data_IF_436903100247
#
_entry.id   IF_436903100247
#
_cell.length_a   1.000
_cell.length_b   1.000
_cell.length_c   1.000
_cell.angle_alpha   90.00
_cell.angle_beta   90.00
_cell.angle_gamma   90.00
#
_symmetry.space_group_name_H-M   'P 1'
#
loop_
_entity.id
_entity.type
_entity.pdbx_description
1 polymer ?
#
# COMPACT_ATOMS: atom_id res chain seq x y z
N UNK A 1 22.34 -90.09 -155.62
CA UNK A 1 21.07 -89.14 -155.06
C UNK A 1 20.65 -89.69 -153.78
N UNK A 2 20.61 -88.54 -152.67
CA UNK A 2 20.42 -88.21 -151.02
C UNK A 2 21.66 -86.95 -150.27
N UNK A 3 21.74 -86.05 -151.02
CA UNK A 3 21.98 -85.08 -149.95
C UNK A 3 21.06 -84.37 -150.55
N UNK A 4 20.47 -83.37 -149.32
CA UNK A 4 19.77 -82.31 -148.82
C UNK A 4 19.11 -81.81 -147.76
N UNK A 5 18.59 -83.16 -147.55
CA UNK A 5 17.38 -83.39 -146.30
C UNK A 5 17.50 -83.15 -144.78
N UNK A 6 18.80 -82.42 -144.35
CA UNK A 6 19.45 -82.48 -142.94
C UNK A 6 19.84 -81.26 -142.62
N UNK A 7 19.17 -80.42 -143.26
CA UNK A 7 19.43 -78.46 -142.70
C UNK A 7 18.32 -77.94 -142.09
N UNK A 8 17.13 -78.26 -142.69
CA UNK A 8 15.97 -77.16 -142.48
C UNK A 8 15.19 -77.81 -140.91
N UNK A 9 15.39 -78.44 -140.45
CA UNK A 9 14.93 -78.72 -139.17
C UNK A 9 15.27 -78.18 -137.95
N UNK A 10 16.85 -78.12 -138.03
CA UNK A 10 17.50 -76.99 -137.33
C UNK A 10 17.20 -75.73 -136.99
N UNK A 11 16.67 -74.84 -137.88
CA UNK A 11 16.70 -73.64 -137.76
C UNK A 11 15.18 -73.32 -137.38
N UNK A 12 14.75 -74.25 -137.68
CA UNK A 12 13.06 -73.58 -136.82
C UNK A 12 12.86 -73.81 -135.53
N UNK A 13 13.91 -74.70 -134.89
CA UNK A 13 13.82 -75.23 -133.37
C UNK A 13 14.29 -73.63 -132.39
N UNK A 14 15.76 -72.87 -133.28
CA UNK A 14 16.01 -71.79 -132.82
C UNK A 14 15.17 -70.73 -132.48
N UNK A 15 14.81 -69.90 -133.47
CA UNK A 15 13.67 -69.33 -133.57
C UNK A 15 12.53 -69.28 -133.05
N UNK A 16 12.20 -70.49 -132.37
CA UNK A 16 10.97 -70.65 -131.71
C UNK A 16 11.39 -70.67 -130.34
N UNK A 17 12.31 -70.74 -129.49
CA UNK A 17 13.04 -70.94 -128.05
C UNK A 17 13.41 -69.60 -128.17
N UNK A 18 14.23 -68.46 -129.13
CA UNK A 18 14.60 -67.24 -128.81
C UNK A 18 12.50 -66.46 -128.76
N UNK A 19 11.65 -66.58 -129.82
CA UNK A 19 10.82 -66.08 -129.56
C UNK A 19 9.71 -66.71 -128.13
N UNK A 20 9.94 -67.41 -127.93
CA UNK A 20 9.27 -68.05 -126.31
C UNK A 20 10.02 -67.08 -125.37
N UNK A 21 11.12 -67.20 -124.99
CA UNK A 21 11.68 -66.41 -124.23
C UNK A 21 11.78 -64.72 -124.11
N UNK A 22 11.64 -63.99 -125.40
CA UNK A 22 10.85 -63.26 -125.57
C UNK A 22 9.42 -62.61 -125.17
N UNK A 23 8.72 -63.41 -125.34
CA UNK A 23 7.45 -63.38 -124.89
C UNK A 23 6.91 -63.63 -122.97
N UNK A 24 8.00 -64.18 -123.09
CA UNK A 24 7.98 -64.63 -121.00
C UNK A 24 8.68 -63.32 -120.62
N UNK A 25 10.19 -62.87 -121.44
CA UNK A 25 10.31 -61.04 -120.77
C UNK A 25 9.32 -60.15 -120.33
N UNK A 26 8.70 -59.89 -121.90
CA UNK A 26 6.95 -59.27 -121.81
C UNK A 26 6.15 -59.19 -121.10
N UNK A 27 5.55 -60.96 -120.53
CA UNK A 27 4.92 -60.97 -119.85
C UNK A 27 5.40 -60.75 -118.37
N UNK A 28 6.69 -60.60 -118.40
CA UNK A 28 6.99 -60.18 -116.94
C UNK A 28 7.12 -59.16 -116.99
N UNK A 29 7.58 -58.13 -117.53
CA UNK A 29 7.48 -57.07 -117.61
C UNK A 29 5.99 -56.30 -117.42
N UNK A 30 5.22 -56.93 -118.48
CA UNK A 30 3.45 -56.81 -118.36
C UNK A 30 3.08 -57.21 -116.90
N UNK A 31 3.29 -58.09 -116.35
CA UNK A 31 3.32 -58.53 -114.98
C UNK A 31 3.67 -57.54 -114.14
N UNK A 32 5.05 -56.92 -114.14
CA UNK A 32 5.52 -56.02 -113.35
C UNK A 32 4.47 -54.62 -113.14
N UNK A 33 4.02 -53.78 -114.35
CA UNK A 33 3.47 -52.96 -114.78
C UNK A 33 2.14 -53.05 -114.04
N UNK A 34 1.59 -54.60 -114.49
CA UNK A 34 0.61 -54.44 -113.95
C UNK A 34 0.68 -54.19 -112.26
N UNK A 35 1.64 -55.04 -111.37
CA UNK A 35 1.58 -55.28 -110.22
C UNK A 35 2.07 -53.52 -109.78
N UNK A 36 2.67 -52.15 -110.72
CA UNK A 36 2.84 -51.27 -110.43
C UNK A 36 1.32 -50.30 -110.20
N UNK A 37 0.95 -51.03 -111.51
CA UNK A 37 -0.85 -49.52 -111.83
C UNK A 37 -1.82 -50.72 -110.79
N UNK A 38 -2.05 -51.49 -110.38
CA UNK A 38 -2.75 -52.24 -109.07
C UNK A 38 -2.25 -51.45 -107.41
N UNK A 39 -0.96 -51.39 -107.70
CA UNK A 39 -0.44 -50.75 -106.41
C UNK A 39 -0.47 -49.48 -106.10
N UNK A 40 -0.31 -48.36 -107.53
CA UNK A 40 -0.72 -47.13 -107.63
C UNK A 40 -1.83 -46.80 -107.15
N UNK A 41 -2.69 -47.85 -107.83
CA UNK A 41 -4.48 -47.42 -108.28
C UNK A 41 -5.15 -47.93 -106.64
N UNK A 42 -4.47 -48.51 -105.46
CA UNK A 42 -4.65 -48.82 -104.36
C UNK A 42 -3.98 -47.87 -103.18
N UNK A 43 -2.61 -47.19 -103.84
CA UNK A 43 -2.28 -45.85 -102.81
C UNK A 43 -2.95 -44.88 -103.59
N UNK A 44 -3.91 -44.68 -104.50
CA UNK A 44 -4.54 -43.91 -104.71
C UNK A 44 -5.01 -42.76 -103.69
N UNK A 45 -5.67 -41.64 -103.71
CA UNK A 45 -6.58 -41.29 -102.33
C UNK A 45 -7.90 -41.29 -102.64
N UNK A 46 -8.58 -41.12 -102.00
CA UNK A 46 -10.52 -40.89 -102.12
C UNK A 46 -10.32 -40.15 -102.49
N UNK A 47 -11.21 -39.27 -103.51
CA UNK A 47 -11.52 -38.15 -104.67
C UNK A 47 -11.46 -37.07 -104.00
N UNK A 48 -10.49 -36.01 -104.09
CA UNK A 48 -10.20 -34.84 -103.43
C UNK A 48 -9.14 -34.22 -103.13
N UNK A 49 -8.31 -34.65 -102.95
CA UNK A 49 -6.68 -34.41 -102.40
C UNK A 49 -5.68 -34.45 -103.36
N UNK A 50 -4.40 -33.46 -103.41
CA UNK A 50 -3.23 -33.93 -104.60
C UNK A 50 -2.77 -35.29 -104.43
N UNK A 51 -2.61 -35.77 -105.42
CA UNK A 51 -1.32 -36.49 -105.26
C UNK A 51 -0.49 -36.86 -104.15
N UNK A 52 -0.17 -37.11 -103.28
CA UNK A 52 0.60 -37.20 -102.31
C UNK A 52 1.55 -38.59 -102.11
N UNK A 53 2.32 -38.06 -102.33
CA UNK A 53 3.60 -39.38 -102.00
C UNK A 53 3.85 -40.22 -100.86
N UNK A 54 3.82 -41.48 -100.73
CA UNK A 54 3.88 -42.04 -99.34
C UNK A 54 4.41 -41.37 -98.38
N UNK A 55 5.67 -40.85 -98.51
CA UNK A 55 6.27 -39.82 -97.67
C UNK A 55 5.31 -38.73 -96.85
N UNK A 56 4.32 -38.19 -97.62
CA UNK A 56 3.23 -37.46 -97.06
C UNK A 56 2.68 -37.84 -95.64
N UNK A 57 2.14 -38.88 -96.30
CA UNK A 57 1.36 -39.82 -94.94
C UNK A 57 2.28 -40.40 -93.13
N UNK A 58 3.35 -40.53 -93.92
CA UNK A 58 4.89 -40.87 -92.97
C UNK A 58 4.69 -39.79 -92.23
N UNK A 59 4.66 -38.71 -92.63
CA UNK A 59 5.04 -37.30 -92.06
C UNK A 59 4.22 -36.42 -91.26
N UNK A 60 2.91 -36.83 -91.96
CA UNK A 60 1.64 -36.34 -91.32
C UNK A 60 1.07 -37.00 -90.25
N UNK A 61 1.52 -38.75 -90.15
CA UNK A 61 1.60 -39.53 -89.53
C UNK A 61 2.19 -39.42 -88.08
N UNK A 62 3.77 -38.65 -88.34
CA UNK A 62 4.52 -38.28 -87.38
C UNK A 62 4.47 -37.00 -86.65
N UNK A 63 3.47 -35.97 -87.66
CA UNK A 63 3.05 -34.95 -86.71
C UNK A 63 1.91 -35.19 -85.60
N UNK A 64 1.16 -35.87 -86.21
CA UNK A 64 0.11 -35.97 -85.57
C UNK A 64 0.63 -36.84 -84.00
N UNK A 65 1.44 -37.64 -84.22
CA UNK A 65 1.68 -38.43 -83.28
C UNK A 65 2.73 -37.11 -82.13
N UNK A 66 3.56 -36.42 -82.78
CA UNK A 66 4.11 -35.41 -81.72
C UNK A 66 3.09 -34.12 -81.56
N UNK A 67 2.26 -33.91 -82.14
CA UNK A 67 1.30 -33.06 -80.95
C UNK A 67 0.40 -33.77 -80.26
N UNK A 68 0.08 -35.29 -80.52
CA UNK A 68 -0.40 -36.07 -79.29
C UNK A 68 0.36 -36.04 -77.92
N UNK A 69 1.92 -36.43 -78.35
CA UNK A 69 2.60 -36.45 -77.38
C UNK A 69 2.84 -34.99 -76.41
N UNK A 70 2.80 -33.53 -77.27
CA UNK A 70 2.78 -32.59 -76.75
C UNK A 70 1.65 -32.37 -75.89
N UNK A 71 0.13 -32.73 -76.48
CA UNK A 71 -1.18 -32.74 -75.50
C UNK A 71 -0.94 -34.12 -74.21
N UNK A 72 -0.28 -35.00 -74.55
CA UNK A 72 -0.55 -35.98 -73.23
C UNK A 72 0.39 -35.13 -72.25
N UNK A 73 2.00 -34.85 -72.83
CA UNK A 73 2.85 -34.10 -71.98
C UNK A 73 2.12 -32.95 -71.23
N UNK A 74 1.47 -31.94 -71.90
CA UNK A 74 0.38 -31.27 -71.42
C UNK A 74 -0.22 -31.34 -70.28
N UNK A 75 -1.53 -32.34 -70.67
CA UNK A 75 -1.93 -33.24 -69.55
C UNK A 75 -1.28 -33.85 -68.56
N UNK A 76 -0.29 -34.49 -68.66
CA UNK A 76 0.76 -34.93 -67.66
C UNK A 76 1.60 -33.84 -66.66
N UNK A 77 1.67 -33.30 -67.25
CA UNK A 77 2.17 -31.32 -66.32
C UNK A 77 1.14 -31.19 -65.55
N UNK A 78 -0.52 -31.09 -65.71
CA UNK A 78 -1.58 -30.68 -65.36
C UNK A 78 -1.81 -31.73 -63.81
N UNK A 79 -2.02 -32.61 -64.69
CA UNK A 79 -1.51 -34.04 -63.46
C UNK A 79 -1.06 -33.57 -62.51
N UNK A 80 0.30 -33.93 -62.90
CA UNK A 80 1.38 -33.56 -61.83
C UNK A 80 1.18 -31.97 -60.67
N UNK A 81 0.85 -30.82 -61.60
CA UNK A 81 0.37 -30.01 -60.62
C UNK A 81 -0.14 -29.66 -59.95
N UNK A 82 -1.99 -30.70 -60.51
CA UNK A 82 -3.32 -30.98 -59.55
C UNK A 82 -2.63 -31.47 -58.48
N UNK A 83 -1.87 -33.07 -58.07
CA UNK A 83 -1.34 -33.27 -57.56
C UNK A 83 -0.46 -33.21 -56.08
N UNK A 84 0.28 -32.31 -56.72
CA UNK A 84 0.96 -31.49 -55.79
C UNK A 84 -0.36 -30.22 -54.84
N UNK A 85 -1.06 -30.38 -55.57
CA UNK A 85 -1.99 -29.14 -55.05
C UNK A 85 -2.94 -29.86 -53.96
N UNK A 86 -3.12 -31.17 -54.49
CA UNK A 86 -4.33 -31.68 -53.30
C UNK A 86 -3.31 -32.02 -51.93
N UNK A 87 -1.75 -32.16 -52.44
CA UNK A 87 -0.97 -32.87 -51.15
C UNK A 87 -0.58 -31.54 -50.30
N UNK A 88 -0.64 -30.45 -50.57
CA UNK A 88 -0.35 -28.75 -50.23
C UNK A 88 -1.66 -28.63 -49.20
N UNK A 89 -3.25 -29.43 -50.12
CA UNK A 89 -4.21 -28.84 -49.22
C UNK A 89 -4.44 -30.32 -48.44
N UNK A 90 -4.12 -31.00 -48.06
CA UNK A 90 -4.23 -32.61 -47.46
C UNK A 90 -3.34 -31.84 -46.41
N UNK A 91 -2.23 -31.48 -46.58
CA UNK A 91 -1.72 -30.80 -45.44
C UNK A 91 -1.99 -29.25 -44.50
N UNK A 92 -2.77 -28.65 -45.08
CA UNK A 92 -3.54 -27.50 -44.85
C UNK A 92 -4.46 -28.10 -43.88
N UNK A 93 -5.48 -28.91 -44.58
CA UNK A 93 -6.14 -29.47 -43.97
C UNK A 93 -5.99 -30.25 -42.45
N UNK A 94 -4.96 -31.09 -42.52
CA UNK A 94 -4.00 -31.69 -41.13
C UNK A 94 -3.74 -30.33 -40.03
N UNK A 95 -3.13 -29.45 -40.47
CA UNK A 95 -2.96 -28.47 -39.61
C UNK A 95 -4.61 -27.52 -39.01
N UNK A 96 -5.03 -27.38 -39.65
CA UNK A 96 -6.63 -27.00 -39.33
C UNK A 96 -7.11 -27.55 -38.47
N UNK A 97 -7.44 -29.53 -38.87
CA UNK A 97 -8.02 -29.99 -37.69
C UNK A 97 -6.99 -29.71 -36.58
N UNK A 98 -5.76 -30.08 -36.71
CA UNK A 98 -4.89 -29.80 -35.22
C UNK A 98 -5.04 -28.83 -34.69
N UNK A 99 -5.44 -27.49 -35.29
CA UNK A 99 -5.61 -26.15 -34.20
C UNK A 99 -6.84 -26.13 -33.76
N UNK A 100 -7.74 -27.19 -34.97
CA UNK A 100 -9.47 -26.65 -33.91
C UNK A 100 -9.62 -28.17 -33.33
N UNK A 101 -8.63 -29.45 -33.26
CA UNK A 101 -8.61 -30.24 -31.64
C UNK A 101 -8.08 -29.67 -30.52
N UNK A 102 -7.06 -28.55 -30.68
CA UNK A 102 -6.26 -27.88 -29.66
C UNK A 102 -7.49 -26.77 -29.42
N UNK A 103 -8.25 -25.94 -30.08
CA UNK A 103 -9.15 -25.13 -29.94
C UNK A 103 -10.41 -26.12 -29.05
N UNK A 104 -10.66 -27.15 -29.33
CA UNK A 104 -11.58 -27.94 -28.86
C UNK A 104 -11.12 -28.64 -27.12
N UNK A 105 -9.84 -28.62 -27.19
CA UNK A 105 -9.29 -29.04 -25.89
C UNK A 105 -9.43 -27.72 -24.98
N UNK A 106 -9.03 -26.77 -25.05
CA UNK A 106 -8.90 -25.57 -24.55
C UNK A 106 -10.32 -25.24 -23.94
N UNK A 107 -11.38 -25.50 -24.25
CA UNK A 107 -12.57 -25.21 -23.70
C UNK A 107 -13.14 -27.05 -22.70
N UNK A 108 -12.63 -27.89 -23.14
CA UNK A 108 -12.82 -28.64 -22.26
C UNK A 108 -12.50 -28.23 -20.55
N UNK A 109 -13.86 -28.13 -20.09
CA UNK A 109 -14.23 -27.85 -18.35
C UNK A 109 -12.66 -28.69 -17.49
N UNK A 110 -12.13 -27.61 -16.72
CA UNK A 110 -10.62 -27.98 -15.80
C UNK A 110 -11.78 -29.25 -15.45
N UNK A 111 -11.36 -30.69 -14.77
CA UNK A 111 -11.87 -31.41 -14.22
C UNK A 111 -11.53 -31.50 -12.97
N UNK A 112 -12.08 -31.54 -11.58
CA UNK A 112 -10.98 -31.60 -10.64
C UNK A 112 -10.43 -32.54 -10.22
N UNK A 113 -10.07 -32.97 -11.14
CA UNK A 113 -9.00 -34.21 -11.38
C UNK A 113 -7.37 -33.59 -12.19
N UNK A 114 -8.09 -32.42 -12.63
CA UNK A 114 -6.96 -31.98 -13.48
C UNK A 114 -5.66 -31.45 -12.47
N UNK A 115 -4.17 -31.18 -13.33
CA UNK A 115 -3.18 -30.55 -12.55
C UNK A 115 -3.44 -29.06 -12.27
N UNK A 116 -4.35 -28.27 -12.85
CA UNK A 116 -4.86 -27.06 -12.91
C UNK A 116 -5.61 -27.03 -12.32
N UNK A 117 -6.51 -27.47 -11.52
CA UNK A 117 -7.36 -27.10 -10.60
C UNK A 117 -6.60 -27.50 -9.02
N UNK A 118 -5.91 -28.53 -8.96
CA UNK A 118 -4.75 -28.49 -7.89
C UNK A 118 -4.40 -27.32 -8.10
N UNK A 119 -3.69 -26.83 -8.69
CA UNK A 119 -3.00 -25.06 -8.69
C UNK A 119 -3.46 -24.17 -8.29
N UNK A 120 -5.05 -24.32 -8.66
CA UNK A 120 -5.88 -23.40 -8.91
C UNK A 120 -6.28 -23.74 -7.24
N UNK A 121 -6.41 -24.30 -6.52
CA UNK A 121 -7.04 -24.54 -5.06
C UNK A 121 -5.34 -24.16 -4.86
N UNK A 122 -4.34 -24.11 -4.57
CA UNK A 122 -2.75 -23.52 -4.30
C UNK A 122 -2.93 -22.58 -4.07
N UNK A 123 -2.57 -21.66 -4.80
CA UNK A 123 -2.90 -20.37 -5.12
C UNK A 123 -4.22 -19.66 -4.59
N UNK A 124 -5.20 -19.87 -4.49
CA UNK A 124 -6.42 -19.46 -3.66
C UNK A 124 -5.64 -19.71 -2.29
N UNK A 125 -5.54 -21.09 -1.80
CA UNK A 125 -4.65 -20.98 -0.43
C UNK A 125 -4.08 -20.15 -0.35
N UNK A 126 -3.00 -20.08 -0.81
CA UNK A 126 -1.67 -18.92 -0.42
C UNK A 126 -2.06 -17.47 -0.58
N UNK A 127 -3.31 -17.18 -1.46
CA UNK A 127 -3.94 -15.71 -1.32
C UNK A 127 -4.75 -15.57 0.39
N UNK A 128 -5.55 -17.17 0.38
CA UNK A 128 -5.83 -16.67 1.52
C UNK A 128 -5.53 -16.26 2.90
N UNK A 129 -4.22 -17.08 2.81
CA UNK A 129 -2.90 -16.73 3.99
C UNK A 129 -2.58 -15.74 3.79
N UNK A 130 -2.18 -14.98 2.50
CA UNK A 130 -1.68 -13.70 2.71
C UNK A 130 -2.61 -12.70 2.75
N UNK A 131 -3.92 -12.86 2.62
CA UNK A 131 -5.07 -11.96 2.96
C UNK A 131 -5.42 -11.65 4.63
N UNK A 132 -5.08 -13.33 5.44
CA UNK A 132 -5.13 -13.41 6.73
C UNK A 132 -4.21 -12.44 7.33
N UNK A 133 -3.10 -12.80 6.57
CA UNK A 133 -1.86 -11.60 7.30
C UNK A 133 -1.94 -10.53 7.42
N UNK A 134 -2.24 -10.02 6.05
CA UNK A 134 -2.57 -8.81 5.92
C UNK A 134 -3.24 -7.83 6.59
N UNK A 135 -4.67 -8.42 7.01
CA UNK A 135 -5.49 -8.34 7.98
C UNK A 135 -5.18 -8.10 9.46
N UNK A 136 -4.33 -8.78 9.76
CA UNK A 136 -4.23 -9.02 10.88
C UNK A 136 -2.59 -7.84 11.32
N UNK A 137 -2.00 -7.78 10.01
CA UNK A 137 -1.11 -6.30 10.68
C UNK A 137 -2.01 -5.22 10.14
N UNK A 138 -3.04 -5.09 9.81
CA UNK A 138 -3.62 -4.46 9.61
C UNK A 138 -4.61 -3.81 10.99
N UNK A 139 -5.04 -4.45 11.61
CA UNK A 139 -5.57 -4.45 13.16
C UNK A 139 -4.21 -4.15 13.83
N UNK A 140 -2.94 -4.83 14.32
CA UNK A 140 -1.86 -4.04 14.70
C UNK A 140 -1.71 -2.82 14.59
N UNK A 141 -1.52 -2.43 13.23
CA UNK A 141 -1.86 -0.87 12.57
C UNK A 141 -2.25 0.11 13.90
N UNK A 142 -3.96 -0.67 13.91
CA UNK A 142 -4.63 0.80 14.44
C UNK A 142 -4.68 0.37 15.63
N UNK A 143 -4.75 -0.77 16.45
CA UNK A 143 -4.32 -1.20 17.92
C UNK A 143 -2.88 0.36 17.92
N UNK A 144 -2.11 0.50 17.73
CA UNK A 144 -0.52 0.91 18.22
C UNK A 144 -1.26 2.58 17.65
N UNK A 145 -1.80 3.08 16.70
CA UNK A 145 -2.11 3.95 16.57
C UNK A 145 -3.38 4.79 17.57
N UNK A 146 -3.83 3.58 18.27
CA UNK A 146 -5.07 4.28 19.20
C UNK A 146 -4.08 4.15 20.82
N UNK A 147 -2.98 3.55 20.48
CA UNK A 147 -2.71 3.84 21.32
C UNK A 147 -1.26 5.20 21.48
N UNK A 148 -0.99 5.16 20.75
CA UNK A 148 0.38 6.31 20.49
C UNK A 148 -0.96 8.01 20.60
N UNK A 149 -1.94 7.50 20.20
CA UNK A 149 -3.20 8.94 20.24
C UNK A 149 -3.60 8.83 21.56
N UNK A 150 -3.84 7.97 22.28
CA UNK A 150 -3.96 7.38 23.84
C UNK A 150 -2.65 8.24 24.65
N UNK A 151 -1.54 7.90 24.48
CA UNK A 151 0.02 8.46 24.87
C UNK A 151 0.23 10.01 24.66
N UNK A 152 -0.22 10.42 23.86
CA UNK A 152 -0.42 11.72 23.04
C UNK A 152 -1.21 12.82 23.78
N UNK A 153 -2.10 11.95 24.06
CA UNK A 153 -3.17 13.23 24.94
C UNK A 153 -2.68 12.78 26.47
N UNK A 154 -2.55 11.63 27.11
CA UNK A 154 -2.21 11.89 28.31
C UNK A 154 -0.38 12.65 28.86
N UNK A 155 0.33 12.78 27.79
CA UNK A 155 1.58 13.78 27.79
C UNK A 155 1.14 15.04 27.92
N UNK A 156 0.03 15.31 26.63
CA UNK A 156 -0.62 16.77 26.75
C UNK A 156 -1.09 17.27 27.83
N UNK A 157 -1.67 16.47 28.71
CA UNK A 157 -2.43 16.55 29.79
C UNK A 157 -1.13 16.53 30.60
N UNK A 158 -0.46 15.75 31.12
CA UNK A 158 0.94 15.99 31.78
C UNK A 158 1.41 17.51 31.76
N UNK A 159 1.91 17.43 30.46
CA UNK A 159 2.23 18.94 30.30
C UNK A 159 2.07 20.10 30.84
N UNK A 160 0.66 20.34 30.50
CA UNK A 160 -0.10 21.29 31.26
C UNK A 160 -0.28 21.27 32.99
N UNK A 161 -0.45 20.21 33.26
CA UNK A 161 -0.13 20.12 35.11
C UNK A 161 1.12 20.62 35.25
N UNK A 162 2.38 20.43 34.66
CA UNK A 162 3.55 20.61 34.92
C UNK A 162 3.69 22.15 34.80
N UNK A 163 3.72 22.68 33.86
CA UNK A 163 3.45 23.98 33.69
C UNK A 163 2.62 24.52 34.54
N UNK A 164 1.21 23.94 34.73
CA UNK A 164 0.81 25.06 35.76
C UNK A 164 1.53 24.76 36.99
N UNK A 165 2.01 23.69 37.45
CA UNK A 165 2.87 23.82 38.78
C UNK A 165 3.94 24.87 38.88
N UNK A 166 4.76 24.75 36.97
CA UNK A 166 5.74 25.39 37.22
C UNK A 166 5.39 26.82 37.75
N UNK A 167 4.50 27.80 37.25
CA UNK A 167 3.82 28.48 37.82
C UNK A 167 3.53 28.99 39.12
N UNK A 168 3.00 28.14 39.78
CA UNK A 168 2.88 28.29 41.12
C UNK A 168 3.78 28.27 41.62
N UNK A 169 4.98 27.41 41.20
CA UNK A 169 6.38 27.56 42.00
C UNK A 169 6.59 28.80 42.15
N UNK A 170 6.55 29.42 40.63
CA UNK A 170 7.05 31.17 40.15
C UNK A 170 6.43 31.85 41.43
N UNK A 171 5.05 31.59 41.87
CA UNK A 171 4.78 33.09 42.25
C UNK A 171 5.13 32.80 43.58
N UNK A 172 5.25 31.12 44.23
CA UNK A 172 5.48 31.32 45.35
C UNK A 172 6.61 31.37 45.89
N UNK A 173 7.75 31.17 45.17
CA UNK A 173 8.81 31.60 44.75
C UNK A 173 9.23 33.09 45.15
N UNK A 174 8.48 33.73 44.32
CA UNK A 174 8.18 35.56 44.34
C UNK A 174 7.64 35.82 45.27
N UNK A 175 7.04 35.59 46.24
CA UNK A 175 6.09 35.59 47.58
C UNK A 175 7.42 35.36 48.65
N UNK A 176 7.81 34.15 49.06
CA UNK A 176 8.69 33.74 49.63
C UNK A 176 10.09 34.78 49.37
N UNK A 177 10.35 35.48 48.38
CA UNK A 177 11.48 36.22 47.93
C UNK A 177 11.53 37.78 48.75
N UNK A 178 9.79 38.02 48.76
CA UNK A 178 9.07 39.50 49.16
C UNK A 178 8.91 39.42 50.65
N UNK A 179 8.66 38.40 50.98
CA UNK A 179 8.67 37.65 52.30
C UNK A 179 10.47 38.07 52.92
N UNK A 180 11.12 37.77 52.77
CA UNK A 180 12.29 37.59 52.81
C UNK A 180 12.80 38.78 53.10
N UNK A 181 12.64 39.85 51.78
CA UNK A 181 13.15 41.11 52.23
C UNK A 181 12.68 42.02 53.17
N UNK A 182 11.23 41.54 53.33
CA UNK A 182 10.11 42.49 54.64
C UNK A 182 11.04 42.35 55.79
N UNK A 183 11.15 41.05 55.70
CA UNK A 183 12.22 40.59 57.12
C UNK A 183 13.66 40.99 57.34
N UNK A 184 14.53 41.11 56.16
CA UNK A 184 15.99 41.93 56.51
C UNK A 184 15.27 43.77 56.35
N UNK A 185 14.15 44.16 55.96
CA UNK A 185 14.04 45.51 56.35
C UNK A 185 13.49 45.75 57.98
N UNK A 186 13.25 44.74 58.51
CA UNK A 186 12.56 44.77 60.20
C UNK A 186 13.61 44.71 60.79
N UNK A 187 14.70 44.00 60.56
CA UNK A 187 15.62 43.37 61.36
C UNK A 187 16.75 45.15 61.81
N UNK A 188 16.47 45.83 61.14
CA UNK A 188 17.73 46.88 61.56
C UNK A 188 16.50 47.79 62.46
N UNK A 189 15.20 47.69 62.35
CA UNK A 189 14.38 48.48 63.12
C UNK A 189 14.06 47.70 64.98
N UNK A 190 14.69 46.56 64.69
CA UNK A 190 14.23 45.73 66.44
C UNK A 190 15.75 46.16 66.47
N UNK A 191 16.55 45.77 65.78
CA UNK A 191 17.87 46.70 66.72
C UNK A 191 18.32 47.58 67.25
N UNK A 192 17.41 49.29 66.17
CA UNK A 192 17.19 50.13 66.98
C UNK A 192 16.57 50.29 68.02
N UNK A 193 15.31 49.55 68.49
CA UNK A 193 14.38 49.60 69.26
C UNK A 193 15.12 49.33 70.65
N UNK A 194 15.28 47.37 70.39
CA UNK A 194 16.47 46.97 71.46
C UNK A 194 17.42 47.72 71.88
N UNK A 195 18.43 48.31 71.11
CA UNK A 195 19.23 49.55 71.75
C UNK A 195 18.90 50.78 72.22
N UNK A 196 17.23 50.71 72.19
CA UNK A 196 16.77 52.00 72.81
C UNK A 196 16.58 51.60 74.52
N UNK A 197 15.65 50.22 74.26
CA UNK A 197 15.14 49.62 75.55
C UNK A 197 16.58 49.69 76.27
N UNK A 198 17.43 48.83 76.15
CA UNK A 198 18.79 48.49 76.85
C UNK A 198 19.28 49.72 77.58
N UNK A 199 19.35 50.73 76.47
CA UNK A 199 20.01 52.42 77.32
C UNK A 199 18.79 52.72 78.32
N UNK A 200 17.27 53.08 78.00
CA UNK A 200 16.15 53.56 79.35
C UNK A 200 16.66 51.96 80.64
N UNK A 201 16.93 50.76 80.22
CA UNK A 201 16.59 50.31 81.26
C UNK A 201 18.20 50.69 82.47
N UNK A 202 19.06 50.70 81.60
CA UNK A 202 20.37 51.10 82.41
C UNK A 202 19.84 52.76 83.31
N UNK A 203 19.32 53.66 82.13
CA UNK A 203 19.48 54.93 83.01
C UNK A 203 17.93 54.80 84.21
N UNK A 204 17.06 53.90 84.15
CA UNK A 204 16.25 53.25 85.67
C UNK A 204 17.13 52.57 86.83
N UNK A 205 18.00 51.78 85.97
CA UNK A 205 18.78 51.02 87.31
C UNK A 205 19.80 52.18 88.17
N UNK A 206 20.20 53.08 87.00
CA UNK A 206 21.10 54.09 87.52
C UNK A 206 20.43 54.97 88.63
N UNK A 207 18.98 55.17 88.28
CA UNK A 207 18.19 55.98 89.25
C UNK A 207 17.67 55.60 90.50
N UNK A 208 17.67 54.20 90.41
CA UNK A 208 17.27 53.89 91.45
C UNK A 208 18.36 53.44 92.32
N UNK A 209 20.01 53.25 92.20
CA UNK A 209 21.10 52.79 92.55
C UNK A 209 20.97 51.51 92.47
N UNK A 210 20.45 50.82 91.77
CA UNK A 210 19.87 49.03 92.00
C UNK A 210 21.52 48.69 90.89
N UNK A 211 21.80 47.46 90.99
CA UNK A 211 22.29 46.87 90.33
C UNK A 211 21.70 45.82 89.61
N UNK A 212 20.61 45.67 90.16
CA UNK A 212 20.24 44.04 89.69
C UNK A 212 18.77 43.86 89.06
N UNK A 213 18.19 43.55 88.41
CA UNK A 213 16.92 43.86 87.97
C UNK A 213 15.77 43.98 89.03
N UNK A 214 14.88 44.78 88.08
CA UNK A 214 13.55 45.54 89.03
C UNK A 214 12.76 44.73 89.13
N UNK A 215 11.82 45.06 90.16
CA UNK A 215 10.70 44.27 90.15
C UNK A 215 9.77 44.84 88.61
N UNK A 216 9.38 45.94 88.27
CA UNK A 216 9.11 46.66 87.03
C UNK A 216 9.55 45.93 85.85
N UNK A 217 10.88 45.20 85.43
CA UNK A 217 11.46 44.69 84.66
C UNK A 217 11.11 43.43 84.34
N UNK A 218 10.81 42.41 85.93
CA UNK A 218 10.41 41.12 86.10
C UNK A 218 9.14 41.20 85.81
N UNK A 219 8.34 42.11 85.96
CA UNK A 219 7.06 42.31 85.52
C UNK A 219 6.19 42.42 84.06
N UNK A 220 7.64 43.45 83.60
CA UNK A 220 7.46 43.31 81.62
C UNK A 220 7.97 42.54 81.63
N UNK A 221 9.50 41.65 81.27
CA UNK A 221 9.64 40.37 81.35
C UNK A 221 8.77 39.41 80.86
N UNK A 222 8.07 39.22 82.32
CA UNK A 222 6.96 37.74 82.47
C UNK A 222 5.65 38.05 81.66
N UNK A 223 5.26 39.63 81.58
CA UNK A 223 4.34 39.91 80.34
C UNK A 223 4.99 39.69 78.72
N UNK A 224 5.71 40.03 78.27
CA UNK A 224 6.45 39.82 77.24
C UNK A 224 6.29 38.37 76.61
N UNK A 225 7.05 37.45 77.99
CA UNK A 225 6.95 36.13 77.51
C UNK A 225 5.16 35.65 77.74
N UNK A 226 4.74 35.91 78.23
CA UNK A 226 2.76 35.46 78.71
C UNK A 226 2.72 35.30 76.83
N UNK A 227 2.90 37.18 76.43
CA UNK A 227 2.09 37.45 75.30
C UNK A 227 2.94 36.58 73.97
N UNK A 228 4.41 36.12 74.12
CA UNK A 228 4.95 36.10 73.02
C UNK A 228 4.36 34.24 73.16
N UNK A 229 4.53 33.60 73.82
CA UNK A 229 3.77 32.40 73.77
C UNK A 229 1.91 32.32 73.40
N UNK A 230 1.20 33.36 73.80
CA UNK A 230 0.00 33.29 73.15
C UNK A 230 -0.08 33.98 71.35
N UNK A 231 1.19 34.67 70.84
CA UNK A 231 1.27 35.00 69.92
C UNK A 231 2.01 33.53 68.84
N UNK A 232 2.68 32.62 69.49
CA UNK A 232 3.01 31.44 69.22
C UNK A 232 1.95 30.26 69.11
N UNK A 233 1.15 30.17 69.87
CA UNK A 233 -0.06 29.52 69.94
C UNK A 233 -0.99 30.02 69.06
N UNK A 234 -1.11 31.45 68.48
CA UNK A 234 -2.06 31.70 68.04
C UNK A 234 -1.85 31.19 66.05
N UNK A 235 -0.40 31.20 66.35
CA UNK A 235 0.22 30.97 64.89
C UNK A 235 0.28 29.22 64.37
N UNK A 236 0.48 28.78 65.74
CA UNK A 236 0.42 26.84 65.48
C UNK A 236 -1.37 27.00 65.56
N UNK A 237 -2.46 27.60 66.08
CA UNK A 237 -3.90 27.67 65.22
C UNK A 237 -4.15 27.83 64.00
N UNK A 238 -3.42 28.59 63.45
CA UNK A 238 -3.59 29.26 61.87
C UNK A 238 -2.67 27.97 61.36
N UNK A 239 -1.78 27.67 61.16
CA UNK A 239 -1.17 26.48 60.45
C UNK A 239 -1.49 25.03 60.55
N UNK A 240 -1.88 25.10 61.39
CA UNK A 240 -3.19 23.76 61.83
C UNK A 240 -4.57 23.91 61.20
N UNK A 241 -5.13 25.17 60.93
CA UNK A 241 -6.18 25.22 60.39
C UNK A 241 -5.78 25.24 58.65
N UNK A 242 -5.33 25.61 57.72
CA UNK A 242 -4.76 26.21 56.73
C UNK A 242 -4.00 24.19 56.59
N UNK A 243 -3.41 23.69 57.24
CA UNK A 243 -2.41 22.39 56.61
C UNK A 243 -3.02 21.02 57.94
N UNK A 244 -4.10 20.05 57.12
CA UNK A 244 -4.05 19.09 58.02
C UNK A 244 -3.45 18.23 58.09
N UNK A 245 -2.36 17.93 57.20
CA UNK A 245 -1.01 16.97 57.44
C UNK A 245 -0.32 17.66 58.38
N UNK A 246 -0.03 18.94 58.53
CA UNK A 246 1.26 19.70 59.48
C UNK A 246 0.33 19.29 60.60
N UNK A 247 -1.12 19.65 61.14
CA UNK A 247 -1.73 18.91 62.41
C UNK A 247 -1.13 18.09 62.82
N UNK A 248 -1.57 16.82 62.09
CA UNK A 248 -0.76 15.50 62.61
C UNK A 248 0.31 14.88 63.06
N UNK A 249 1.06 15.90 62.40
CA UNK A 249 2.65 16.04 62.43
C UNK A 249 2.80 16.91 63.69
N UNK A 250 2.32 17.83 63.69
CA UNK A 250 2.91 18.58 65.13
C UNK A 250 2.16 18.14 66.37
N UNK A 251 0.88 17.51 66.36
CA UNK A 251 0.56 16.94 67.63
C UNK A 251 0.62 15.33 67.53
N UNK A 252 1.53 14.82 67.02
CA UNK A 252 2.57 13.46 67.24
C UNK A 252 4.02 13.89 67.83
N UNK A 253 4.31 14.86 67.41
CA UNK A 253 5.76 15.82 68.26
C UNK A 253 5.01 16.23 69.80
N UNK A 254 3.94 16.95 69.81
CA UNK A 254 3.56 17.33 70.78
C UNK A 254 3.61 16.19 72.18
N UNK A 255 2.41 15.40 71.79
CA UNK A 255 2.94 14.16 72.46
C UNK A 255 3.92 13.23 72.86
N UNK A 256 4.94 13.11 71.99
CA UNK A 256 5.84 12.36 72.33
C UNK A 256 6.56 13.38 73.52
N UNK A 257 6.44 14.58 73.26
CA UNK A 257 7.31 15.76 74.63
C UNK A 257 6.21 15.82 76.00
N UNK A 258 4.84 14.88 75.98
CA UNK A 258 4.20 15.39 77.08
C UNK A 258 3.78 16.65 76.47
N UNK A 259 3.37 17.14 75.65
CA UNK A 259 2.34 18.45 75.80
C UNK A 259 1.53 18.57 74.95
N UNK A 260 0.51 19.24 75.52
CA UNK A 260 -0.68 19.27 74.39
C UNK A 260 -0.15 20.47 73.27
N UNK A 261 -1.17 19.77 72.04
CA UNK A 261 -1.37 20.88 70.71
C UNK A 261 -1.94 22.26 71.24
N UNK A 262 -1.76 23.27 71.14
CA UNK A 262 -2.14 24.33 71.13
C UNK A 262 -4.19 24.31 70.35
N UNK A 263 -5.18 24.27 70.83
CA UNK A 263 -6.32 24.20 70.30
C UNK A 263 -7.04 26.01 70.32
N UNK A 264 -7.55 26.10 69.57
CA UNK A 264 -8.68 27.33 69.26
C UNK A 264 -9.15 27.52 70.76
N UNK A 265 -8.59 28.08 71.86
CA UNK A 265 -9.22 28.04 73.18
C UNK A 265 -10.83 28.93 72.94
N UNK A 266 -11.89 28.02 73.46
CA UNK A 266 -13.25 29.20 72.75
C UNK A 266 -13.12 29.99 74.02
N UNK A 267 -12.86 31.34 73.75
CA UNK A 267 -13.28 32.27 74.96
C UNK A 267 -13.55 32.06 76.36
N UNK A 268 -12.96 31.67 77.14
CA UNK A 268 -13.26 31.88 78.68
C UNK A 268 -14.14 31.69 79.23
N UNK A 269 -14.32 30.18 80.46
CA UNK A 269 -15.34 30.15 81.03
C UNK A 269 -14.76 30.52 82.50
N UNK A 270 -14.56 31.01 83.14
CA UNK A 270 -13.92 30.93 84.12
C UNK A 270 -15.11 32.17 84.78
N UNK A 271 -16.15 31.27 85.68
CA UNK A 271 -16.89 31.93 86.64
C UNK A 271 -16.22 32.74 87.69
N UNK A 272 -15.93 34.32 87.27
CA UNK A 272 -15.97 34.83 88.49
C UNK A 272 -16.96 35.29 88.99
N UNK A 273 -17.25 35.43 90.02
CA UNK A 273 -18.84 35.77 91.43
C UNK A 273 -18.46 37.07 91.53
N UNK A 274 -19.27 37.69 90.68
CA UNK A 274 -19.33 39.57 91.16
C UNK A 274 -20.63 39.82 90.53
N UNK A 275 -21.90 39.57 91.92
CA UNK A 275 -23.01 40.12 91.88
C UNK A 275 -23.34 41.60 91.07
N UNK A 276 -24.71 42.00 91.00
CA UNK A 276 -25.18 42.84 90.03
C UNK A 276 -25.89 44.09 91.51
N UNK A 277 -25.22 45.06 91.13
CA UNK A 277 -26.16 46.20 91.46
C UNK A 277 -26.52 46.93 90.56
N UNK A 278 -27.73 47.80 89.99
CA UNK A 278 -28.10 48.51 89.11
C UNK A 278 -27.95 49.82 89.41
N UNK A 279 -27.65 50.48 88.38
CA UNK A 279 -27.86 52.01 87.92
C UNK A 279 -26.93 52.39 86.94
N UNK A 280 -28.41 52.68 85.09
CA UNK A 280 -28.51 53.68 85.07
C UNK A 280 -27.74 54.55 84.03
N UNK A 281 -27.60 55.42 82.64
CA UNK A 281 -28.40 55.46 81.98
C UNK A 281 -27.85 55.93 80.85
N UNK A 282 -29.00 56.24 79.88
CA UNK A 282 -29.29 56.45 78.31
C UNK A 282 -28.39 57.44 78.16
N UNK A 283 -28.35 57.46 76.39
CA UNK A 283 -27.60 58.30 75.32
C UNK A 283 -27.72 57.11 74.10
N UNK A 284 -28.84 58.19 73.25
CA UNK A 284 -28.84 57.36 72.05
C UNK A 284 -28.53 58.82 71.48
N UNK A 285 -27.80 58.26 70.09
CA UNK A 285 -27.97 58.97 68.73
C UNK A 285 -27.63 58.12 68.02
N UNK A 286 -29.03 57.98 66.79
CA UNK A 286 -29.13 57.69 65.47
C UNK A 286 -27.64 58.32 64.92
N UNK A 287 -27.07 57.25 64.04
CA UNK A 287 -26.37 58.06 62.79
C UNK A 287 -27.02 57.08 61.56
N UNK A 288 -27.41 57.34 60.23
CA UNK A 288 -27.31 56.56 59.10
C UNK A 288 -26.90 56.41 58.28
N UNK A 289 -26.78 55.04 57.77
CA UNK A 289 -26.27 54.49 56.79
C UNK A 289 -26.54 55.13 55.46
N UNK A 290 -25.00 55.58 54.76
CA UNK A 290 -25.43 55.97 53.16
C UNK A 290 -24.14 54.99 52.66
N UNK A 291 -24.78 53.78 51.51
CA UNK A 291 -24.19 53.12 50.62
C UNK A 291 -23.95 53.92 49.79
N UNK A 292 -22.77 54.25 48.83
CA UNK A 292 -22.38 54.25 47.46
C UNK A 292 -21.83 53.12 46.71
N UNK A 293 -22.36 52.49 45.85
CA UNK A 293 -22.14 51.83 45.30
C UNK A 293 -22.07 52.63 43.73
N UNK A 294 -21.04 52.92 42.92
CA UNK A 294 -20.64 53.33 41.89
C UNK A 294 -19.80 51.75 40.65
N UNK A 295 -20.35 51.18 40.11
CA UNK A 295 -19.52 50.60 39.01
C UNK A 295 -20.43 51.22 37.49
N UNK A 296 -18.81 51.18 36.30
CA UNK A 296 -19.39 51.79 35.25
C UNK A 296 -19.53 50.32 34.22
N UNK A 297 -20.24 50.83 33.77
CA UNK A 297 -20.71 49.57 32.14
C UNK A 297 -19.49 49.48 31.68
N UNK A 298 -19.44 48.58 30.37
CA UNK A 298 -19.04 48.16 29.17
C UNK A 298 -19.62 48.46 27.81
N UNK A 299 -19.28 49.55 27.48
CA UNK A 299 -19.76 49.95 25.72
C UNK A 299 -19.46 49.03 24.60
N UNK A 300 -20.30 48.69 24.31
CA UNK A 300 -20.72 47.75 22.63
C UNK A 300 -20.01 48.68 22.06
N UNK A 301 -19.26 48.16 20.94
CA UNK A 301 -18.97 48.69 19.87
C UNK A 301 -19.29 47.62 18.58
N UNK A 302 -19.51 48.16 17.91
CA UNK A 302 -20.18 47.33 16.61
C UNK A 302 -18.83 47.09 15.87
#
# INVERSE_FOLDING_TARGET
>A
MGLVHQNDDQECGETQSLCAEFHERLSKIDKLKNRYEILTVVMLPPDGEEAKTQAYYVIKAAQEKEELQREGDSLDAKINKAEKEIYALENTLQVLNNCNNNYKQSFKKVTPSSDEYELKIQLEEQKRAVDEKYRYKQRQIRELQEDIQSMENTLQVIEHLANNVKEKLSEKQAYSFQLNKETEEQKPKLERATKQCTKLTKEIRILKDTKDETLEEQDINLREVKQFHKVIDDMFIEVTEENAEIRIILQTYFQQNGLELPTASTKGSHPSSRSPSQTSLLSASYWTSQCTASAPLPVMVT
#
